data_IF_221026294647
#
_entry.id   IF_221026294647
#
_cell.length_a   1.000
_cell.length_b   1.000
_cell.length_c   1.000
_cell.angle_alpha   90.00
_cell.angle_beta   90.00
_cell.angle_gamma   90.00
#
_symmetry.space_group_name_H-M   'P 1'
#
loop_
_entity.id
_entity.type
_entity.pdbx_description
1 polymer ?
#
# COMPACT_ATOMS: atom_id res chain seq x y z
N UNK A 1 -26.56 13.75 -8.47
CA UNK A 1 -25.57 13.73 -7.09
C UNK A 1 -24.84 12.65 -7.34
N UNK A 2 -23.37 12.80 -7.63
CA UNK A 2 -22.39 12.13 -7.93
C UNK A 2 -22.16 11.53 -6.53
N UNK A 3 -22.29 10.03 -7.08
CA UNK A 3 -21.49 9.26 -5.33
C UNK A 3 -20.17 8.88 -5.13
N UNK A 4 -19.70 9.89 -4.13
CA UNK A 4 -18.34 9.48 -3.53
C UNK A 4 -17.89 8.23 -3.51
N UNK A 5 -16.60 7.55 -4.31
CA UNK A 5 -16.36 6.36 -4.02
C UNK A 5 -14.98 5.78 -3.58
N UNK A 6 -14.51 4.94 -2.87
CA UNK A 6 -13.65 4.35 -2.35
C UNK A 6 -12.33 4.68 -3.67
N UNK A 7 -11.28 4.75 -3.58
CA UNK A 7 -10.14 5.22 -4.79
C UNK A 7 -9.64 4.02 -4.51
N UNK A 8 -9.94 3.00 -3.69
CA UNK A 8 -9.27 1.66 -4.26
C UNK A 8 -9.87 0.72 -4.43
N UNK A 9 -11.20 0.25 -3.92
CA UNK A 9 -12.37 -0.66 -4.50
C UNK A 9 -13.68 -0.31 -4.87
N UNK A 10 -13.83 0.96 -5.21
CA UNK A 10 -14.79 1.65 -5.81
C UNK A 10 -16.06 1.22 -5.10
N UNK A 11 -16.30 0.94 -4.20
CA UNK A 11 -17.35 1.19 -3.16
C UNK A 11 -17.81 2.83 -3.14
N UNK A 12 -19.28 2.51 -2.94
CA UNK A 12 -20.05 3.90 -2.79
C UNK A 12 -20.32 4.12 -1.04
N UNK A 13 -19.40 5.63 -0.81
CA UNK A 13 -19.37 5.91 0.28
C UNK A 13 -20.56 6.80 0.94
N UNK A 14 -21.55 7.19 0.07
CA UNK A 14 -22.98 7.87 0.76
C UNK A 14 -23.42 7.32 1.77
N UNK A 15 -22.94 6.13 2.67
CA UNK A 15 -23.35 5.83 3.99
C UNK A 15 -22.32 6.83 5.18
N UNK A 16 -21.16 7.57 4.59
CA UNK A 16 -20.35 8.34 5.56
C UNK A 16 -20.98 9.98 5.25
N UNK A 17 -20.59 10.86 6.57
CA UNK A 17 -21.03 11.90 6.35
C UNK A 17 -19.94 12.83 6.01
N UNK A 18 -20.23 13.90 5.05
CA UNK A 18 -19.68 15.14 4.78
C UNK A 18 -19.32 16.11 5.24
N UNK A 19 -18.28 16.53 5.80
CA UNK A 19 -16.95 16.20 5.33
C UNK A 19 -16.25 14.92 6.22
N UNK A 20 -15.50 14.37 5.50
CA UNK A 20 -14.73 13.09 5.58
C UNK A 20 -13.48 13.20 6.59
N UNK A 21 -14.10 12.59 7.80
CA UNK A 21 -13.16 12.96 9.16
C UNK A 21 -11.93 12.15 8.73
N UNK A 22 -11.03 12.19 9.48
CA UNK A 22 -9.26 11.97 9.49
C UNK A 22 -9.22 10.40 9.68
N UNK A 23 -10.62 9.94 10.36
CA UNK A 23 -10.22 8.66 10.94
C UNK A 23 -11.08 8.03 10.13
N UNK A 24 -11.65 8.44 8.96
CA UNK A 24 -13.21 7.56 8.22
C UNK A 24 -12.29 6.70 7.16
N UNK A 25 -12.86 5.35 7.21
CA UNK A 25 -11.85 4.14 6.55
C UNK A 25 -13.17 4.10 5.72
N UNK A 26 -12.70 2.66 4.59
CA UNK A 26 -13.31 2.23 3.89
C UNK A 26 -14.54 1.08 4.24
N UNK A 27 -15.70 0.92 4.40
CA UNK A 27 -16.69 0.00 5.22
C UNK A 27 -16.34 -1.45 4.62
N UNK A 28 -15.53 -1.23 2.88
CA UNK A 28 -15.51 -2.61 2.81
C UNK A 28 -14.25 -2.80 2.46
N UNK A 29 -13.05 -2.22 2.35
CA UNK A 29 -11.80 -2.69 2.17
C UNK A 29 -10.58 -2.04 3.74
N UNK A 30 -11.50 -1.39 3.95
CA UNK A 30 -10.61 -0.64 5.86
C UNK A 30 -9.88 0.41 5.18
N UNK A 31 -9.70 1.01 4.14
CA UNK A 31 -8.34 1.79 3.88
C UNK A 31 -9.22 3.70 4.52
N UNK A 32 -7.81 3.86 4.87
CA UNK A 32 -8.02 5.24 5.26
C UNK A 32 -8.81 6.09 3.96
N UNK A 33 -9.74 7.02 4.52
CA UNK A 33 -10.17 7.73 3.06
C UNK A 33 -9.37 9.69 3.28
N UNK A 34 -9.39 9.53 3.96
CA UNK A 34 -8.52 11.40 3.92
C UNK A 34 -7.05 10.74 3.47
N UNK A 35 -6.53 10.35 2.28
CA UNK A 35 -5.71 10.08 1.79
C UNK A 35 -5.07 11.10 0.91
N UNK A 36 -4.15 11.76 0.25
CA UNK A 36 -3.72 12.24 -1.25
C UNK A 36 -4.20 11.42 -1.68
N UNK A 37 -4.28 10.35 -2.45
CA UNK A 37 -5.03 9.84 -3.48
C UNK A 37 -6.21 9.93 -3.63
N UNK A 38 -7.04 10.12 -2.34
CA UNK A 38 -8.38 10.78 -2.52
C UNK A 38 -8.66 12.18 -2.70
N UNK A 39 -7.81 12.74 -2.55
CA UNK A 39 -8.23 13.94 -2.62
C UNK A 39 -8.11 14.93 -4.31
N UNK A 40 -8.91 15.94 -3.99
CA UNK A 40 -9.05 17.16 -5.96
C UNK A 40 -7.68 17.16 -6.00
N UNK A 41 -6.97 17.76 -5.37
CA UNK A 41 -5.72 18.34 -5.75
C UNK A 41 -4.68 17.43 -6.14
N UNK A 42 -4.61 16.41 -5.68
CA UNK A 42 -4.23 15.01 -5.97
C UNK A 42 -3.22 15.13 -7.21
N UNK A 43 -2.15 15.02 -7.85
CA UNK A 43 -1.49 15.07 -8.92
C UNK A 43 -0.38 14.18 -9.27
N UNK A 44 -0.33 13.03 -9.16
CA UNK A 44 0.60 12.61 -9.62
C UNK A 44 1.75 12.36 -10.46
N UNK A 45 1.65 13.42 -11.70
CA UNK A 45 2.24 14.29 -12.78
C UNK A 45 3.56 15.41 -12.15
N UNK A 46 3.03 15.82 -11.05
CA UNK A 46 4.04 16.75 -10.45
C UNK A 46 5.16 16.17 -9.26
N UNK A 47 5.87 16.85 -8.87
CA UNK A 47 6.83 16.58 -8.30
C UNK A 47 6.42 16.11 -6.95
N UNK A 48 5.85 16.99 -6.37
CA UNK A 48 5.43 16.84 -5.06
C UNK A 48 3.98 15.97 -4.80
N UNK A 49 3.48 15.58 -6.31
CA UNK A 49 1.98 14.89 -5.83
C UNK A 49 0.94 15.48 -6.34
N UNK A 50 0.76 17.25 -5.73
CA UNK A 50 0.06 18.04 -4.98
C UNK A 50 0.00 19.18 -6.29
N UNK A 51 -1.07 19.38 -6.39
CA UNK A 51 -1.43 20.80 -7.16
C UNK A 51 -1.25 22.02 -6.48
N UNK A 52 -1.65 21.90 -5.10
CA UNK A 52 -1.67 23.08 -3.72
C UNK A 52 0.12 23.44 -3.71
N UNK A 53 0.37 24.01 -3.87
CA UNK A 53 1.71 24.58 -3.52
C UNK A 53 2.15 24.74 -1.79
N UNK A 54 0.81 25.63 -1.57
CA UNK A 54 0.91 25.51 0.60
C UNK A 54 0.62 24.46 0.68
N UNK A 55 0.18 23.42 0.49
CA UNK A 55 -0.20 21.95 1.26
C UNK A 55 1.11 21.47 1.79
N UNK A 56 0.70 20.85 2.57
CA UNK A 56 1.73 19.80 3.59
C UNK A 56 2.05 18.61 2.66
N UNK A 57 3.63 18.21 2.28
CA UNK A 57 4.18 17.26 1.62
C UNK A 57 4.09 15.96 2.83
N UNK A 58 3.14 14.96 2.57
CA UNK A 58 2.74 13.78 2.61
C UNK A 58 3.58 12.93 2.10
N UNK A 59 4.64 11.98 2.36
CA UNK A 59 5.33 11.51 1.79
C UNK A 59 4.83 10.26 1.45
N UNK A 60 3.84 9.39 2.26
CA UNK A 60 3.20 8.32 2.26
C UNK A 60 1.85 8.65 1.62
N UNK A 61 1.38 8.52 0.52
CA UNK A 61 0.15 9.28 -0.20
C UNK A 61 -0.82 8.35 -0.08
N UNK A 62 -1.18 7.14 0.50
CA UNK A 62 -2.18 6.39 0.39
C UNK A 62 -2.17 6.14 1.96
N UNK A 63 -1.86 6.63 3.07
CA UNK A 63 -2.02 6.65 4.52
C UNK A 63 -2.81 8.29 4.90
N UNK A 64 -3.87 7.26 6.03
CA UNK A 64 -4.19 8.95 6.62
C UNK A 64 -2.92 10.34 6.44
N UNK A 65 -4.08 11.33 6.74
CA UNK A 65 -2.82 12.33 7.19
C UNK A 65 -3.59 13.67 7.53
N UNK A 66 -3.02 14.71 7.80
CA UNK A 66 -3.79 15.91 8.90
C UNK A 66 -3.99 17.12 7.54
N UNK A 67 -3.54 16.64 6.09
CA UNK A 67 -3.40 17.70 5.34
C UNK A 67 -4.88 18.61 5.67
N UNK A 68 -5.28 20.03 5.65
CA UNK A 68 -6.19 20.46 5.59
C UNK A 68 -6.84 21.24 4.38
N UNK A 69 -6.22 20.99 3.68
CA UNK A 69 -6.77 21.64 2.04
C UNK A 69 -7.28 19.58 1.63
N UNK A 70 -7.25 18.99 2.36
CA UNK A 70 -7.99 17.58 1.91
C UNK A 70 -9.71 18.17 1.60
N UNK A 71 -9.94 17.82 -0.06
CA UNK A 71 -11.21 17.81 -0.30
C UNK A 71 -10.93 15.91 -1.57
N UNK A 72 -12.79 16.20 -0.86
CA UNK A 72 -12.58 14.02 -1.56
C UNK A 72 -12.86 13.88 -3.01
N UNK A 73 -12.55 13.42 -3.93
CA UNK A 73 -12.37 13.33 -5.20
C UNK A 73 -13.65 12.53 -5.36
N UNK A 74 -14.63 12.75 -6.61
CA UNK A 74 -15.39 11.82 -7.26
C UNK A 74 -14.79 11.34 -7.96
N UNK A 75 -14.00 11.51 -8.76
CA UNK A 75 -12.99 10.57 -9.70
C UNK A 75 -11.64 10.02 -9.11
N UNK A 76 -11.65 9.81 -8.17
CA UNK A 76 -10.45 9.40 -7.49
C UNK A 76 -10.75 8.16 -7.86
N UNK A 77 -11.48 7.15 -8.07
CA UNK A 77 -11.69 5.92 -8.34
C UNK A 77 -11.39 5.96 -9.85
N UNK A 78 -10.68 5.26 -10.60
CA UNK A 78 -10.11 4.37 -11.69
C UNK A 78 -10.37 2.88 -11.89
N UNK A 79 -11.26 2.41 -12.11
CA UNK A 79 -11.91 0.83 -12.10
C UNK A 79 -10.61 0.20 -12.93
N UNK A 80 -9.67 0.92 -14.22
CA UNK A 80 -8.32 0.41 -14.68
C UNK A 80 -7.21 -0.02 -13.66
N UNK A 81 -7.11 0.48 -12.81
CA UNK A 81 -5.80 0.34 -11.58
C UNK A 81 -5.92 -1.21 -10.95
N UNK A 82 -7.79 -1.71 -10.73
CA UNK A 82 -7.62 -3.15 -9.79
C UNK A 82 -7.43 -4.22 -11.01
N UNK A 83 -8.03 -4.04 -12.20
CA UNK A 83 -7.84 -5.00 -13.71
C UNK A 83 -6.89 -5.17 -13.71
N UNK A 84 -5.26 -4.34 -13.49
CA UNK A 84 -4.11 -4.19 -13.60
C UNK A 84 -3.49 -4.99 -12.91
N UNK A 85 -3.78 -4.77 -11.44
CA UNK A 85 -3.06 -5.96 -10.20
C UNK A 85 -3.55 -7.21 -10.42
N UNK A 86 -4.64 -7.10 -10.36
CA UNK A 86 -5.36 -9.07 -10.58
C UNK A 86 -4.44 -9.37 -11.67
N UNK A 87 -4.52 -8.92 -12.97
CA UNK A 87 -3.80 -9.18 -14.49
C UNK A 87 -1.82 -9.80 -13.68
N UNK A 88 -1.30 -8.57 -12.73
CA UNK A 88 -0.08 -8.80 -12.73
C UNK A 88 -0.23 -9.94 -11.60
N UNK A 89 -0.83 -10.15 -10.59
CA UNK A 89 -0.82 -11.37 -9.63
C UNK A 89 -1.17 -12.18 -10.56
N UNK A 90 -1.81 -12.64 -10.95
CA UNK A 90 -1.76 -13.61 -11.69
C UNK A 90 -0.66 -14.24 -13.08
N UNK A 91 -0.16 -13.01 -13.72
CA UNK A 91 1.17 -13.43 -14.26
C UNK A 91 2.01 -13.63 -13.48
N UNK A 92 2.22 -13.26 -12.29
CA UNK A 92 3.52 -13.52 -11.32
C UNK A 92 3.75 -14.92 -10.57
N UNK A 93 1.75 -15.50 -10.48
CA UNK A 93 1.56 -16.51 -10.09
C UNK A 93 2.24 -17.96 -11.46
N UNK A 94 1.75 -17.55 -13.00
CA UNK A 94 1.89 -18.43 -13.62
C UNK A 94 3.42 -18.63 -13.73
N UNK A 95 4.37 -17.30 -13.22
CA UNK A 95 5.77 -16.93 -13.91
C UNK A 95 6.34 -18.08 -12.76
N UNK A 96 5.86 -18.12 -11.50
CA UNK A 96 6.92 -18.62 -10.21
C UNK A 96 5.93 -19.21 -9.51
N UNK A 97 4.56 -19.83 -9.57
CA UNK A 97 3.75 -20.88 -8.97
C UNK A 97 4.12 -22.10 -9.54
N UNK A 98 4.67 -22.59 -10.32
CA UNK A 98 5.63 -23.85 -11.19
C UNK A 98 6.50 -24.38 -9.78
N UNK A 99 6.77 -23.58 -9.02
CA UNK A 99 7.78 -23.90 -7.94
C UNK A 99 7.90 -25.10 -7.21
N UNK A 100 6.98 -25.35 -6.88
CA UNK A 100 6.47 -26.60 -5.81
C UNK A 100 6.81 -28.34 -6.69
N UNK A 101 7.81 -27.97 -8.18
CA UNK A 101 8.15 -29.36 -8.38
C UNK A 101 10.03 -29.29 -8.20
N UNK A 102 10.15 -28.05 -7.44
CA UNK A 102 11.45 -27.96 -7.07
C UNK A 102 11.65 -28.54 -5.73
N UNK A 103 11.60 -30.22 -5.37
CA UNK A 103 12.51 -31.13 -4.49
C UNK A 103 12.51 -30.48 -3.25
N UNK A 104 12.15 -30.45 -2.24
CA UNK A 104 12.50 -30.24 -1.07
C UNK A 104 13.37 -31.11 -0.82
N UNK A 105 14.73 -30.72 -0.87
CA UNK A 105 16.01 -31.87 -1.07
C UNK A 105 16.89 -30.87 0.34
N UNK A 106 16.37 -32.01 1.13
CA UNK A 106 17.41 -31.91 2.83
C UNK A 106 18.45 -31.37 2.62
N UNK A 107 18.32 -29.88 2.83
CA UNK A 107 20.15 -29.58 3.49
C UNK A 107 20.21 -30.23 4.42
N UNK A 108 20.97 -31.49 4.51
CA UNK A 108 21.45 -32.16 5.34
C UNK A 108 22.99 -31.19 4.95
N UNK A 109 23.49 -30.60 5.91
CA UNK A 109 24.58 -30.38 6.54
C UNK A 109 26.06 -29.49 5.23
N UNK A 110 25.99 -28.20 5.41
CA UNK A 110 27.23 -27.79 5.16
C UNK A 110 27.28 -27.29 6.92
N UNK A 111 28.62 -28.31 7.28
CA UNK A 111 28.75 -28.51 9.19
C UNK A 111 29.29 -27.04 9.54
N UNK A 112 28.00 -26.04 10.70
CA UNK A 112 28.88 -25.63 11.25
C UNK A 112 28.52 -25.45 12.92
N UNK A 113 29.14 -26.77 13.29
CA UNK A 113 28.89 -26.96 14.38
C UNK A 113 30.48 -26.79 15.03
N UNK A 114 30.74 -25.74 14.62
CA UNK A 114 32.28 -24.76 15.73
C UNK A 114 32.60 -23.32 15.78
N UNK A 115 31.07 -22.92 16.00
CA UNK A 115 31.25 -21.46 16.35
C UNK A 115 31.12 -20.78 17.52
N UNK A 116 30.57 -21.61 18.65
CA UNK A 116 30.59 -21.37 20.00
C UNK A 116 31.35 -21.64 21.05
N UNK A 117 32.61 -22.32 20.66
CA UNK A 117 34.04 -23.01 21.16
C UNK A 117 34.58 -21.46 20.51
N UNK A 118 34.93 -21.48 19.46
CA UNK A 118 35.83 -20.00 18.53
C UNK A 118 35.22 -19.10 19.34
N UNK A 119 33.84 -18.90 19.81
CA UNK A 119 33.95 -17.40 20.16
C UNK A 119 33.94 -17.32 21.63
N UNK A 120 34.44 -17.78 22.08
CA UNK A 120 35.03 -18.17 23.51
C UNK A 120 36.63 -18.16 24.19
N UNK A 121 36.98 -18.32 23.56
CA UNK A 121 38.39 -18.26 23.41
C UNK A 121 39.17 -16.86 22.43
N UNK A 122 38.19 -16.34 22.06
CA UNK A 122 37.99 -14.41 21.31
C UNK A 122 37.98 -13.41 22.59
N UNK A 123 37.07 -14.15 24.03
CA UNK A 123 36.74 -12.87 25.60
C UNK A 123 37.61 -13.32 26.18
N UNK A 124 38.32 -14.28 26.38
CA UNK A 124 39.16 -14.68 27.51
C UNK A 124 40.82 -14.53 27.56
N UNK A 125 41.48 -13.32 26.82
CA UNK A 125 42.32 -12.76 27.09
C UNK A 125 42.13 -11.30 27.79
#
# INVERSE_FOLDING_TARGET
MDALRCYRCGTSLEKLTLPLSRRDQCPECLVDLHVCRMCVSFAPQLADQCSEDDAEDVREKAQANFCDYFEPSQSAYAPGRMTNHERAQAEIETLFGNADASTSTADTDCARTDSLSDAEDLFKS
#
